data_IF_060095925602
#
_entry.id   IF_060095925602
#
_cell.length_a   1.000
_cell.length_b   1.000
_cell.length_c   1.000
_cell.angle_alpha   90.00
_cell.angle_beta   90.00
_cell.angle_gamma   90.00
#
_symmetry.space_group_name_H-M   'P 1'
#
loop_
_entity.id
_entity.type
_entity.pdbx_description
1 polymer ?
#
# COMPACT_ATOMS: atom_id res chain seq x y z
N UNK A 1 8.85 -5.02 6.36
CA UNK A 1 9.82 -4.62 5.06
C UNK A 1 9.75 -5.38 3.96
N UNK A 2 9.97 -6.35 3.76
CA UNK A 2 9.81 -6.84 2.32
C UNK A 2 8.60 -6.42 1.43
N UNK A 3 7.48 -7.14 2.23
CA UNK A 3 6.09 -6.91 1.53
C UNK A 3 6.18 -5.43 1.51
N UNK A 4 6.08 -4.62 1.98
CA UNK A 4 5.84 -2.98 1.97
C UNK A 4 7.16 -2.70 0.90
N UNK A 5 7.95 -2.74 0.33
CA UNK A 5 8.66 -2.95 -0.68
C UNK A 5 8.08 -2.95 -1.85
N UNK A 6 7.80 -4.40 -1.83
CA UNK A 6 7.10 -5.22 -2.66
C UNK A 6 5.65 -4.46 -3.29
N UNK A 7 4.96 -3.83 -2.48
CA UNK A 7 3.89 -3.15 -2.71
C UNK A 7 4.29 -2.23 -3.18
N UNK A 8 4.65 -1.04 -2.51
CA UNK A 8 5.60 0.27 -3.04
C UNK A 8 5.55 0.29 -4.54
N UNK A 9 6.57 -1.17 -4.94
CA UNK A 9 6.95 -0.58 -6.29
C UNK A 9 5.76 -1.80 -7.48
N UNK A 10 5.12 -2.38 -6.82
CA UNK A 10 3.77 -2.21 -7.92
C UNK A 10 3.05 -1.45 -7.50
N UNK A 11 2.66 -0.59 -6.24
CA UNK A 11 1.40 0.62 -6.56
C UNK A 11 2.53 1.91 -7.37
N UNK A 12 3.76 1.99 -7.71
CA UNK A 12 3.74 3.18 -8.90
C UNK A 12 4.09 2.64 -9.88
N UNK A 13 4.37 1.58 -10.22
CA UNK A 13 5.17 0.93 -11.33
C UNK A 13 3.51 0.14 -12.88
N UNK A 14 2.92 -0.78 -11.42
CA UNK A 14 1.77 -1.55 -12.28
C UNK A 14 0.61 -0.63 -13.07
N UNK A 15 0.87 -0.58 -14.12
CA UNK A 15 -0.58 0.36 -14.33
C UNK A 15 -2.37 -0.08 -14.55
N UNK A 16 -1.84 -1.44 -14.79
CA UNK A 16 -2.48 -2.30 -14.96
C UNK A 16 -3.44 -2.95 -14.19
N UNK A 17 -3.56 -3.03 -12.80
CA UNK A 17 -3.22 -3.56 -11.47
C UNK A 17 -3.63 -5.67 -11.96
N UNK A 18 -2.66 -5.81 -12.33
CA UNK A 18 -2.91 -7.30 -13.12
C UNK A 18 -2.54 -8.43 -12.32
N UNK A 19 -1.60 -7.99 -10.87
CA UNK A 19 -0.95 -8.32 -9.79
C UNK A 19 0.72 -9.15 -11.07
N UNK A 20 1.05 -8.55 -12.37
CA UNK A 20 1.87 -8.78 -13.25
C UNK A 20 2.59 -7.62 -13.69
N UNK A 21 3.89 -7.24 -13.50
CA UNK A 21 4.84 -6.91 -13.50
C UNK A 21 5.77 -6.66 -15.37
N UNK A 22 5.04 -6.10 -15.99
CA UNK A 22 5.65 -6.26 -17.26
C UNK A 22 7.25 -5.46 -17.90
N UNK A 23 8.01 -5.74 -18.83
CA UNK A 23 9.07 -5.01 -19.01
C UNK A 23 8.99 -3.65 -19.36
N UNK A 24 7.90 -3.33 -20.50
CA UNK A 24 7.50 -2.10 -20.42
C UNK A 24 7.49 -1.38 -19.28
N UNK A 25 6.64 -1.47 -18.46
CA UNK A 25 6.25 -0.39 -17.37
C UNK A 25 7.56 -0.68 -16.40
N UNK A 26 8.27 -1.26 -15.86
CA UNK A 26 9.84 -1.25 -15.02
C UNK A 26 10.39 -0.26 -16.41
N UNK A 27 10.87 -0.55 -17.47
CA UNK A 27 11.40 0.43 -18.09
C UNK A 27 11.07 1.81 -18.45
N UNK A 28 9.81 2.28 -17.98
CA UNK A 28 9.00 3.28 -18.21
C UNK A 28 8.87 4.11 -16.52
N UNK A 29 9.54 3.00 -15.66
CA UNK A 29 9.54 3.48 -14.37
C UNK A 29 11.35 4.46 -13.79
N UNK A 30 11.84 4.51 -12.89
CA UNK A 30 12.52 4.62 -12.20
C UNK A 30 13.43 3.85 -10.83
N UNK A 31 12.27 2.20 -11.11
CA UNK A 31 12.82 1.23 -10.61
C UNK A 31 14.43 0.99 -10.59
N UNK A 32 15.03 0.38 -11.97
CA UNK A 32 16.37 0.18 -12.40
C UNK A 32 17.38 1.28 -11.55
N UNK A 33 17.01 2.66 -11.78
CA UNK A 33 17.40 3.56 -11.49
C UNK A 33 17.91 4.10 -10.24
N UNK A 34 16.78 3.34 -9.17
CA UNK A 34 17.33 3.41 -7.63
C UNK A 34 17.40 2.51 -6.68
N UNK A 35 17.74 1.23 -7.79
CA UNK A 35 18.37 -0.12 -7.12
C UNK A 35 19.79 0.74 -7.85
N UNK A 36 20.48 1.33 -8.82
CA UNK A 36 21.64 1.72 -8.90
C UNK A 36 22.17 2.75 -7.96
N UNK A 37 21.31 3.13 -7.38
CA UNK A 37 21.30 4.22 -6.47
C UNK A 37 21.89 3.70 -5.41
N UNK A 38 21.14 2.37 -4.68
CA UNK A 38 21.39 1.57 -3.42
C UNK A 38 23.00 0.95 -3.59
N UNK A 39 23.82 0.77 -4.35
CA UNK A 39 25.14 0.52 -4.30
C UNK A 39 26.20 1.53 -4.06
N UNK A 40 25.50 2.66 -3.88
CA UNK A 40 26.15 4.21 -3.68
C UNK A 40 26.09 4.99 -2.46
N UNK A 41 24.91 4.46 -1.96
CA UNK A 41 23.94 5.34 -0.72
C UNK A 41 23.90 4.06 0.14
N UNK A 42 24.95 4.41 1.32
CA UNK A 42 24.29 3.49 2.25
C UNK A 42 23.38 3.83 3.44
N UNK A 43 22.91 5.10 3.47
CA UNK A 43 21.69 5.46 4.10
C UNK A 43 20.18 5.36 3.61
N UNK A 44 19.91 4.02 3.39
CA UNK A 44 18.99 3.39 3.07
C UNK A 44 17.66 4.15 3.17
N UNK A 45 17.66 5.37 4.38
CA UNK A 45 16.23 6.32 4.25
C UNK A 45 16.31 7.81 3.35
N UNK A 46 17.68 7.61 2.58
CA UNK A 46 17.72 8.72 1.61
C UNK A 46 17.13 8.20 0.16
N UNK A 47 16.82 7.00 0.45
CA UNK A 47 16.35 6.64 -0.92
C UNK A 47 14.98 6.45 -0.63
N UNK A 48 14.37 7.55 -0.93
CA UNK A 48 13.10 7.51 -0.63
C UNK A 48 11.97 6.40 -1.68
N UNK A 49 12.42 6.38 -2.78
CA UNK A 49 11.44 5.79 -3.45
C UNK A 49 11.87 4.27 -3.23
N UNK A 50 10.75 3.44 -3.11
CA UNK A 50 10.50 2.13 -2.54
C UNK A 50 11.21 1.32 -1.47
N UNK A 51 12.42 1.98 -1.12
CA UNK A 51 13.37 1.08 -0.12
C UNK A 51 13.41 1.84 1.29
N UNK A 52 13.11 2.89 1.45
CA UNK A 52 13.45 3.64 2.41
C UNK A 52 12.63 3.20 3.95
N UNK A 53 13.34 2.74 4.44
CA UNK A 53 13.10 1.73 5.96
C UNK A 53 11.88 2.68 7.04
N UNK A 54 12.79 4.10 7.05
CA UNK A 54 11.26 4.72 7.47
C UNK A 54 10.18 5.36 7.08
N UNK A 55 10.20 4.89 6.34
CA UNK A 55 8.55 4.76 4.82
C UNK A 55 7.90 3.94 5.57
N UNK A 56 8.73 2.59 6.11
CA UNK A 56 8.21 1.48 5.98
C UNK A 56 7.93 1.25 7.89
N UNK A 57 8.49 1.81 8.31
CA UNK A 57 8.20 1.73 9.68
C UNK A 57 7.45 2.42 10.09
N UNK A 58 6.72 3.23 9.33
CA UNK A 58 5.49 4.46 9.58
C UNK A 58 4.59 3.61 9.37
N UNK A 59 4.14 3.24 7.98
CA UNK A 59 3.04 2.44 7.70
C UNK A 59 2.95 0.84 8.35
N UNK A 60 4.04 0.27 8.74
CA UNK A 60 3.97 -0.76 9.90
C UNK A 60 3.18 -0.57 11.46
N UNK A 61 3.71 0.70 12.19
CA UNK A 61 3.61 1.52 13.01
C UNK A 61 1.80 1.48 12.99
N UNK A 62 1.35 2.13 11.66
CA UNK A 62 -0.21 2.59 11.64
C UNK A 62 -1.01 1.47 11.22
N UNK A 63 -0.33 0.10 11.21
CA UNK A 63 -1.40 -1.15 10.58
C UNK A 63 -1.46 -1.77 12.04
N UNK A 64 -0.14 -1.67 12.52
CA UNK A 64 0.14 -2.46 14.41
C UNK A 64 -1.11 -1.95 15.15
N UNK A 65 -0.99 -0.09 15.37
CA UNK A 65 -2.04 0.51 15.50
C UNK A 65 -3.87 0.16 15.67
N UNK A 66 -3.99 -0.61 14.73
CA UNK A 66 -5.05 -1.18 14.23
C UNK A 66 -5.48 -2.33 14.37
N UNK A 67 -4.49 -3.51 14.38
CA UNK A 67 -4.81 -4.94 14.79
C UNK A 67 -4.19 -5.40 15.63
N UNK A 68 -4.95 -5.30 16.83
CA UNK A 68 -5.32 -5.27 18.21
C UNK A 68 -5.12 -6.90 18.91
N UNK A 69 -5.58 -7.65 17.85
CA UNK A 69 -5.43 -8.91 18.31
C UNK A 69 -4.04 -9.85 17.29
N UNK A 70 -3.45 -8.98 16.70
CA UNK A 70 -2.18 -9.48 15.97
C UNK A 70 -2.04 -10.19 15.27
N UNK A 71 -3.49 -10.59 14.18
CA UNK A 71 -3.52 -11.99 13.43
C UNK A 71 -3.11 -11.72 12.44
N UNK A 72 -2.78 -10.18 11.73
CA UNK A 72 -2.33 -9.60 10.43
C UNK A 72 -3.54 -9.24 9.72
N UNK A 73 -4.48 -9.02 9.78
CA UNK A 73 -5.62 -8.85 9.39
C UNK A 73 -6.23 -7.27 9.96
N UNK A 74 -6.82 -7.04 9.33
CA UNK A 74 -7.85 -5.51 9.58
C UNK A 74 -9.34 -5.60 9.22
N UNK A 75 -10.30 -6.08 10.48
CA UNK A 75 -11.34 -5.90 9.65
C UNK A 75 -12.19 -4.44 9.86
N UNK A 76 -13.34 -4.54 9.63
CA UNK A 76 -14.01 -3.03 9.36
C UNK A 76 -14.38 -2.29 10.59
N UNK A 77 -14.23 -2.57 11.52
CA UNK A 77 -14.24 -2.33 13.14
C UNK A 77 -12.92 -1.33 13.45
N UNK A 78 -11.78 -2.64 13.25
CA UNK A 78 -10.30 -1.42 13.22
C UNK A 78 -10.25 -0.37 12.23
N UNK A 79 -10.73 -0.69 11.09
CA UNK A 79 -10.58 0.28 10.28
C UNK A 79 -11.69 1.58 10.26
N UNK A 80 -13.02 1.53 11.30
CA UNK A 80 -13.22 2.55 12.05
C UNK A 80 -12.38 3.15 12.75
N UNK A 81 -11.55 2.88 13.79
CA UNK A 81 -10.47 3.75 14.24
C UNK A 81 -9.29 4.57 13.95
N UNK A 82 -9.09 4.65 12.25
CA UNK A 82 -8.05 4.74 11.42
C UNK A 82 -8.16 6.32 11.70
N UNK A 83 -7.11 6.92 11.83
CA UNK A 83 -7.01 8.31 12.10
C UNK A 83 -8.09 9.07 12.32
N UNK A 84 -8.27 8.65 14.04
CA UNK A 84 -9.74 8.94 14.46
C UNK A 84 -10.94 8.87 14.23
N UNK A 85 -10.70 8.22 13.55
CA UNK A 85 -12.38 8.10 12.80
C UNK A 85 -12.56 8.79 11.70
N UNK A 86 -11.56 9.12 11.24
CA UNK A 86 -11.67 10.06 9.78
C UNK A 86 -12.65 9.97 8.60
N UNK A 87 -12.30 8.48 8.25
CA UNK A 87 -12.83 7.75 7.44
C UNK A 87 -14.49 7.81 7.00
N UNK A 88 -15.61 7.74 6.59
CA UNK A 88 -16.61 7.69 6.44
C UNK A 88 -17.29 6.19 6.32
N UNK A 89 -18.36 5.84 6.95
CA UNK A 89 -18.78 4.33 7.23
C UNK A 89 -18.97 3.70 5.92
N UNK A 90 -19.41 4.49 4.91
CA UNK A 90 -19.64 4.13 3.37
C UNK A 90 -18.57 3.70 2.63
N UNK A 91 -17.66 4.74 3.08
CA UNK A 91 -16.11 4.80 2.47
C UNK A 91 -15.28 2.88 2.97
N UNK A 92 -15.53 2.95 4.14
CA UNK A 92 -15.25 1.58 5.21
C UNK A 92 -15.71 0.78 4.67
N UNK A 93 -16.82 0.83 4.40
CA UNK A 93 -17.68 -0.14 3.49
C UNK A 93 -17.63 -0.71 1.73
N UNK A 94 -16.97 0.26 1.45
CA UNK A 94 -16.34 -0.18 -0.48
C UNK A 94 -14.92 -0.42 -0.10
N UNK A 95 -14.42 -0.28 1.02
CA UNK A 95 -12.64 -0.90 0.94
C UNK A 95 -13.06 -2.15 0.93
N UNK A 96 -14.04 -2.48 1.99
CA UNK A 96 -14.22 -4.35 1.88
C UNK A 96 -14.96 -4.83 1.30
N UNK A 97 -15.47 -4.26 0.27
CA UNK A 97 -15.94 -4.80 -1.10
C UNK A 97 -15.26 -5.51 -1.87
N UNK A 98 -15.35 -7.32 -2.20
CA UNK A 98 -14.56 -8.12 -2.65
C UNK A 98 -14.38 -7.60 -3.96
N UNK A 99 -12.76 -7.30 -4.76
CA UNK A 99 -12.80 -7.30 -6.01
C UNK A 99 -12.59 -5.68 -6.23
N UNK A 100 -12.90 -4.71 -5.22
CA UNK A 100 -13.26 -3.11 -5.79
C UNK A 100 -11.67 -2.85 -5.02
N UNK A 101 -10.83 -3.35 -3.65
CA UNK A 101 -9.90 -2.90 -3.17
C UNK A 101 -9.35 -3.80 -2.75
N UNK A 102 -9.76 -4.72 -1.94
CA UNK A 102 -9.67 -5.66 -1.37
C UNK A 102 -8.68 -7.29 -2.14
N UNK A 103 -7.87 -7.48 -2.19
CA UNK A 103 -7.15 -8.98 -2.97
C UNK A 103 -8.46 -10.31 -2.71
N UNK A 104 -9.32 -9.86 -3.87
CA UNK A 104 -10.13 -11.31 -3.68
C UNK A 104 -11.25 -11.66 -2.81
N UNK A 105 -11.17 -13.10 -3.48
CA UNK A 105 -12.43 -13.91 -2.29
C UNK A 105 -12.28 -14.13 -0.68
N UNK A 106 -10.70 -14.54 -1.37
CA UNK A 106 -9.49 -15.31 -0.03
C UNK A 106 -9.72 -14.56 1.44
N UNK A 107 -9.70 -12.81 1.10
CA UNK A 107 -9.59 -12.31 2.27
C UNK A 107 -10.76 -12.04 3.08
N UNK A 108 -11.81 -13.01 2.84
CA UNK A 108 -13.13 -12.76 3.94
C UNK A 108 -14.02 -11.89 4.63
N UNK A 109 -13.52 -10.69 3.93
CA UNK A 109 -14.09 -9.20 4.22
C UNK A 109 -13.00 -8.96 5.05
N UNK A 110 -11.69 -9.14 5.51
CA UNK A 110 -10.74 -8.51 6.16
C UNK A 110 -10.15 -7.90 4.92
N UNK A 111 -8.82 -7.02 5.03
CA UNK A 111 -8.02 -6.38 4.65
C UNK A 111 -6.22 -7.17 5.07
N UNK A 112 -5.76 -7.31 4.33
CA UNK A 112 -4.40 -7.84 4.78
C UNK A 112 -3.28 -6.90 5.08
N UNK A 113 -2.04 -6.68 5.55
CA UNK A 113 -1.02 -6.12 5.18
C UNK A 113 -0.85 -5.28 3.95
N UNK A 114 -0.60 -6.11 2.83
CA UNK A 114 -0.26 -5.91 1.66
C UNK A 114 -1.55 -4.64 1.06
N UNK A 115 -2.87 -5.05 1.24
CA UNK A 115 -4.10 -4.68 1.23
C UNK A 115 -4.01 -2.68 2.29
N UNK A 116 -3.60 -3.18 3.25
CA UNK A 116 -3.48 -1.78 3.48
C UNK A 116 -2.42 -0.94 3.59
N UNK A 117 -1.08 -1.17 2.83
CA UNK A 117 -0.04 -0.67 2.30
C UNK A 117 -0.72 0.44 1.11
N UNK A 118 -1.15 -0.15 0.44
CA UNK A 118 -2.20 0.11 -0.70
C UNK A 118 -3.17 1.55 -0.56
N UNK A 119 -3.84 1.01 0.59
CA UNK A 119 -4.96 1.99 1.73
C UNK A 119 -4.21 2.96 1.58
N UNK A 120 -3.29 3.21 2.58
CA UNK A 120 -2.78 4.06 2.70
C UNK A 120 -1.59 4.97 2.25
N UNK A 121 -1.17 4.34 1.44
CA UNK A 121 -0.81 5.27 0.06
C UNK A 121 -1.38 6.04 -0.85
N UNK A 122 -2.34 5.49 -1.04
CA UNK A 122 -3.63 6.14 -1.77
C UNK A 122 -4.29 7.59 -0.93
N UNK A 123 -4.37 6.74 0.56
CA UNK A 123 -5.00 8.02 1.54
C UNK A 123 -3.90 9.29 1.59
N UNK A 124 -2.28 9.09 1.76
CA UNK A 124 -1.85 9.99 2.00
C UNK A 124 -1.89 10.97 0.78
N UNK A 125 -1.61 10.43 -0.71
CA UNK A 125 -1.14 11.50 -1.91
C UNK A 125 -2.52 11.26 -2.47
N UNK A 126 -3.44 11.73 -2.67
CA UNK A 126 -4.92 11.35 -3.54
C UNK A 126 -4.50 11.91 -4.66
N UNK A 127 -3.52 12.54 -4.96
CA UNK A 127 -2.94 13.15 -6.33
C UNK A 127 -2.77 12.50 -7.37
N UNK A 128 -1.61 11.25 -6.47
CA UNK A 128 -0.97 9.94 -7.30
C UNK A 128 -2.26 9.37 -8.16
N UNK A 129 -1.78 9.41 -9.69
CA UNK A 129 -2.38 8.24 -10.33
C UNK A 129 -3.53 7.43 -10.15
N UNK A 130 -2.56 6.29 -9.39
CA UNK A 130 -3.22 4.96 -8.53
C UNK A 130 -3.84 5.37 -7.65
N UNK A 131 -4.25 6.71 -7.01
CA UNK A 131 -4.83 6.86 -5.65
C UNK A 131 -6.22 7.52 -6.72
N UNK A 132 -5.83 7.96 -7.15
CA UNK A 132 -7.33 8.33 -8.06
C UNK A 132 -7.51 7.75 -8.71
N UNK A 133 -7.44 6.34 -9.69
CA UNK A 133 -8.16 4.92 -9.84
C UNK A 133 -8.31 4.28 -8.23
N UNK A 134 -7.79 4.27 -7.53
CA UNK A 134 -8.15 3.28 -5.95
C UNK A 134 -9.38 3.65 -5.58
N UNK A 135 -9.42 5.44 -5.22
CA UNK A 135 -10.91 6.02 -4.91
C UNK A 135 -11.93 5.87 -5.96
N UNK A 136 -12.17 5.71 -7.06
CA UNK A 136 -12.36 5.44 -8.35
C UNK A 136 -13.33 4.57 -8.26
N UNK A 137 -12.49 3.61 -7.99
CA UNK A 137 -13.10 1.57 -8.30
C UNK A 137 -13.63 1.68 -6.44
#
# INVERSE_FOLDING_TARGET
YVTTVIARIYYDINATWSNKLYADEIRRSNLMQTIRILELEDDINKIMDYFSYEHFYVIYCKFWELDDDHDLWIDKNDMAKHNNAALSTRIIERLFTPGVVISGAEAKGRMSYEDFVYFLLAEENKKHPRAIEYWFR
#
